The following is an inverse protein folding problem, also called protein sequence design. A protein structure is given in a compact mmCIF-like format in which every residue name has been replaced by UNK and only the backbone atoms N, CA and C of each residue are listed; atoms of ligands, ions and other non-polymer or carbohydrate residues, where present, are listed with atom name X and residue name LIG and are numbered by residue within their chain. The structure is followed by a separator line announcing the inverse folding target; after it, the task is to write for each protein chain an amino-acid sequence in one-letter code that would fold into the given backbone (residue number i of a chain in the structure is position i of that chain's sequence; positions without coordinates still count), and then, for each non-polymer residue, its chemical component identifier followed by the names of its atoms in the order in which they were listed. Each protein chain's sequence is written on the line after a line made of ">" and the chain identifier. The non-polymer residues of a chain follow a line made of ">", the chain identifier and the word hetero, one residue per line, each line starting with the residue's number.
data_IF_465440572070
#
_entry.id   IF_465440572070
#
_cell.length_a   1.000
_cell.length_b   1.000
_cell.length_c   1.000
_cell.angle_alpha   90.00
_cell.angle_beta   90.00
_cell.angle_gamma   90.00
#
_symmetry.space_group_name_H-M   'P 1'
#
loop_
_entity.id
_entity.type
_entity.pdbx_description
1 polymer ?
#
# COMPACT_ATOMS: atom_id res chain seq x y z
N UNK A 1 -6.11 12.23 12.86
CA UNK A 1 -5.28 11.23 12.98
C UNK A 1 -6.16 10.10 12.92
N UNK A 2 -5.80 9.32 11.82
CA UNK A 2 -6.47 7.71 11.68
C UNK A 2 -5.04 6.84 11.43
N UNK A 3 -6.10 5.13 12.02
CA UNK A 3 -5.40 4.37 11.70
C UNK A 3 -5.10 3.45 10.18
N UNK A 4 -3.89 3.33 9.62
CA UNK A 4 -4.37 2.59 8.56
C UNK A 4 -3.55 1.06 8.63
N UNK A 5 -4.01 0.35 7.43
CA UNK A 5 -3.24 -0.67 8.00
C UNK A 5 -2.65 -1.21 5.99
N UNK A 6 -1.82 -1.74 6.24
CA UNK A 6 -1.04 -1.45 4.68
C UNK A 6 -0.57 -2.88 4.24
N UNK A 7 -0.79 -3.75 3.43
CA UNK A 7 -0.17 -5.17 2.53
C UNK A 7 0.32 -5.33 1.42
N UNK A 8 1.02 -5.46 0.96
CA UNK A 8 1.70 -5.37 -0.13
C UNK A 8 2.49 -6.66 -0.88
N UNK A 9 2.80 -6.82 -1.63
CA UNK A 9 3.66 -7.84 -2.53
C UNK A 9 4.90 -7.06 -3.95
N UNK A 10 5.74 -7.11 -3.34
CA UNK A 10 6.76 -6.68 -4.45
C UNK A 10 7.51 -7.77 -5.04
N UNK A 11 7.58 -7.56 -6.24
CA UNK A 11 7.62 -8.91 -7.73
C UNK A 11 9.23 -8.69 -7.02
N UNK A 12 9.69 -10.22 -7.33
CA UNK A 12 11.23 -10.55 -7.14
C UNK A 12 11.97 -10.54 -8.67
N UNK A 13 12.01 -9.76 -8.79
CA UNK A 13 13.01 -9.20 -10.13
C UNK A 13 13.47 -7.56 -10.53
N UNK A 14 13.78 -7.27 -11.30
CA UNK A 14 14.24 -5.82 -11.71
C UNK A 14 12.77 -5.67 -12.60
N UNK A 15 12.58 -4.38 -12.06
CA UNK A 15 11.06 -3.96 -12.75
C UNK A 15 11.20 -2.61 -12.52
N UNK A 16 11.31 -1.72 -14.04
CA UNK A 16 11.04 -0.36 -14.00
C UNK A 16 13.11 0.72 -14.00
N UNK A 17 13.67 -0.37 -13.80
CA UNK A 17 14.90 -0.24 -13.65
C UNK A 17 15.43 -0.24 -12.06
N UNK A 18 14.65 -0.69 -11.48
CA UNK A 18 15.06 -0.77 -9.69
C UNK A 18 14.97 -2.24 -9.55
N UNK A 19 16.20 -2.66 -8.60
CA UNK A 19 15.54 -3.78 -8.19
C UNK A 19 14.22 -4.28 -6.69
N UNK A 20 14.19 -5.36 -6.28
CA UNK A 20 13.24 -5.26 -5.49
C UNK A 20 13.26 -4.49 -4.19
N UNK A 21 14.85 -4.88 -3.30
CA UNK A 21 15.40 -3.76 -2.34
C UNK A 21 14.68 -2.32 -2.64
N UNK A 22 15.13 -1.57 -3.72
CA UNK A 22 14.99 -0.31 -4.05
C UNK A 22 13.77 0.21 -4.16
N UNK A 23 12.99 -1.22 -4.55
CA UNK A 23 11.14 -0.56 -3.82
C UNK A 23 10.76 -0.42 -2.86
N UNK A 24 10.91 -1.55 -1.84
CA UNK A 24 10.63 -1.92 -0.89
C UNK A 24 11.16 -0.87 -0.01
N UNK A 25 12.25 -0.54 -0.30
CA UNK A 25 13.00 0.75 0.92
C UNK A 25 11.59 2.03 0.18
N UNK A 26 11.65 2.36 -1.09
CA UNK A 26 10.91 3.58 -1.62
C UNK A 26 9.25 3.40 -1.12
N UNK A 27 9.16 2.41 -1.22
CA UNK A 27 7.72 1.65 -0.46
C UNK A 27 7.80 1.98 0.97
N UNK A 28 8.67 1.79 1.68
CA UNK A 28 8.79 1.92 2.74
C UNK A 28 8.85 3.75 3.24
N UNK A 29 9.13 4.22 2.58
CA UNK A 29 9.85 5.75 2.96
C UNK A 29 8.42 6.46 2.45
N UNK A 30 8.19 6.11 1.04
CA UNK A 30 6.23 6.50 0.98
C UNK A 30 5.49 6.52 1.85
N UNK A 31 5.54 5.29 2.50
CA UNK A 31 4.69 5.45 4.03
C UNK A 31 5.15 6.14 5.11
N UNK A 32 6.48 6.14 5.48
CA UNK A 32 7.25 6.65 6.55
C UNK A 32 6.97 8.21 6.64
N UNK A 33 6.61 8.72 5.33
CA UNK A 33 6.48 9.87 5.19
C UNK A 33 5.05 10.66 5.37
N UNK A 34 4.10 9.87 6.04
CA UNK A 34 2.79 9.57 6.50
C UNK A 34 2.84 9.37 7.58
N UNK A 35 3.79 8.90 8.22
CA UNK A 35 3.72 8.53 9.54
C UNK A 35 3.35 9.31 10.83
N UNK A 36 2.61 8.94 11.52
CA UNK A 36 2.36 10.24 12.55
C UNK A 36 3.45 9.19 13.69
N UNK A 37 3.07 9.41 15.42
CA UNK A 37 3.74 8.68 16.28
C UNK A 37 4.01 7.33 16.30
N UNK A 38 3.37 6.54 15.79
CA UNK A 38 2.63 4.61 16.38
C UNK A 38 3.07 4.38 14.19
N UNK A 39 4.26 3.41 13.89
CA UNK A 39 4.14 2.72 13.12
C UNK A 39 4.57 1.19 13.32
N UNK A 40 3.56 0.23 13.43
CA UNK A 40 3.90 -1.13 13.65
C UNK A 40 4.47 -2.31 12.49
N UNK A 41 5.50 -2.46 12.06
CA UNK A 41 6.28 -3.25 10.97
C UNK A 41 7.22 -4.48 11.67
N UNK A 42 6.15 -5.17 12.03
CA UNK A 42 7.51 -7.00 12.32
C UNK A 42 6.97 -7.48 11.25
N UNK A 43 5.89 -8.26 10.47
CA UNK A 43 5.60 -8.78 9.07
C UNK A 43 6.45 -7.83 8.01
N UNK A 44 6.67 -9.04 7.34
CA UNK A 44 7.95 -8.36 6.21
C UNK A 44 6.93 -8.21 4.99
N UNK A 45 5.66 -8.31 4.97
CA UNK A 45 4.40 -7.65 4.10
C UNK A 45 3.17 -7.12 4.31
N UNK A 46 3.00 -6.11 5.69
CA UNK A 46 2.27 -5.84 6.82
C UNK A 46 2.71 -4.72 7.29
N UNK A 47 2.02 -3.71 7.28
CA UNK A 47 2.07 -2.82 8.40
C UNK A 47 0.89 -1.70 8.59
N UNK A 48 0.78 -1.23 10.24
CA UNK A 48 0.09 -0.91 11.10
C UNK A 48 0.98 0.82 10.63
N UNK A 49 -0.22 2.02 10.83
CA UNK A 49 0.38 3.24 10.96
C UNK A 49 -0.58 4.32 11.37
N UNK A 50 -0.35 5.06 12.60
CA UNK A 50 -1.04 6.51 12.71
C UNK A 50 -1.28 7.53 11.38
N UNK A 51 -2.13 8.61 10.96
CA UNK A 51 -1.63 9.47 10.11
C UNK A 51 -2.94 10.45 10.12
N UNK A 52 -2.32 11.78 9.78
CA UNK A 52 -3.04 12.73 9.59
C UNK A 52 -3.43 12.76 7.74
N UNK A 53 -2.28 12.00 7.46
CA UNK A 53 -2.64 11.89 5.88
C UNK A 53 -3.84 11.33 5.45
N UNK A 54 -4.75 11.44 4.68
CA UNK A 54 -6.01 10.78 3.85
C UNK A 54 -5.41 9.93 3.24
N UNK A 55 -6.45 8.40 2.87
CA UNK A 55 -5.97 7.22 2.43
C UNK A 55 -5.39 7.81 1.23
N UNK A 56 -5.86 8.83 0.33
CA UNK A 56 -5.46 8.62 -0.91
C UNK A 56 -4.08 9.74 -1.11
N UNK A 57 -3.80 10.35 0.08
CA UNK A 57 -2.67 10.88 0.36
C UNK A 57 -1.33 9.78 0.10
N UNK A 58 -1.98 9.17 0.92
CA UNK A 58 -0.84 8.00 1.25
C UNK A 58 -1.08 6.61 -0.27
N UNK A 59 -1.89 6.78 -0.56
CA UNK A 59 -2.24 5.56 -1.91
C UNK A 59 -1.26 6.59 -2.88
N UNK A 60 -1.34 7.69 -3.12
CA UNK A 60 -0.27 8.70 -4.33
C UNK A 60 1.21 8.51 -3.95
N UNK A 61 1.34 8.27 -3.16
CA UNK A 61 2.69 7.91 -2.15
C UNK A 61 3.10 6.90 -2.95
N UNK A 62 2.49 5.93 -2.19
CA UNK A 62 2.83 4.74 -2.61
C UNK A 62 2.71 4.36 -4.05
N UNK A 63 2.01 4.49 -4.93
CA UNK A 63 2.08 4.72 -6.72
C UNK A 63 3.45 5.43 -6.49
N UNK A 64 4.19 6.06 -6.21
CA UNK A 64 4.70 6.49 -7.03
C UNK A 64 5.96 6.05 -6.50
N UNK A 65 6.43 5.55 -5.77
CA UNK A 65 7.39 4.39 -5.23
C UNK A 65 7.53 3.21 -5.18
N UNK A 66 6.55 2.28 -6.16
CA UNK A 66 6.63 0.73 -6.50
C UNK A 66 5.89 1.19 -8.21
N UNK A 67 6.29 -0.40 -8.97
CA UNK A 67 5.73 -0.73 -10.13
C UNK A 67 4.21 -0.97 -10.16
N UNK A 68 3.67 -0.25 -10.72
CA UNK A 68 2.26 -1.24 -10.85
C UNK A 68 2.16 -2.20 -11.51
N UNK A 69 2.84 -2.13 -12.44
CA UNK A 69 2.63 -3.05 -12.86
C UNK A 69 3.11 -4.60 -13.07
N UNK A 70 3.82 -4.72 -11.97
CA UNK A 70 3.96 -6.12 -11.66
C UNK A 70 3.94 -6.14 -9.96
N UNK A 71 3.69 -4.86 -9.14
CA UNK A 71 3.64 -4.72 -7.59
C UNK A 71 2.62 -4.79 -7.35
N UNK A 72 2.37 -4.79 -5.52
CA UNK A 72 0.84 -4.20 -5.63
C UNK A 72 0.92 -4.04 -4.24
N UNK A 73 0.00 -3.19 -3.98
CA UNK A 73 -0.13 -2.42 -2.39
C UNK A 73 -1.61 -2.41 -2.40
N UNK A 74 -1.83 -2.80 -1.10
CA UNK A 74 -3.30 -2.85 -0.58
C UNK A 74 -3.18 -1.75 0.63
N UNK A 75 -4.07 -0.90 0.91
CA UNK A 75 -4.45 0.34 2.32
C UNK A 75 -5.97 0.21 2.55
N UNK A 76 -6.14 -0.34 3.53
CA UNK A 76 -7.65 -0.46 4.25
C UNK A 76 -7.07 0.75 5.51
N UNK A 77 -8.27 0.87 6.21
CA UNK A 77 -8.61 1.88 7.34
C UNK A 77 -8.91 0.97 8.56
N UNK A 78 -8.76 1.12 9.81
CA UNK A 78 -9.36 0.40 10.90
C UNK A 78 -10.81 1.49 11.08
N UNK A 79 -10.71 2.46 11.26
CA UNK A 79 -11.84 3.26 11.57
C UNK A 79 -13.02 3.53 10.66
N UNK A 80 -12.64 3.10 9.28
CA UNK A 80 -14.67 3.14 8.67
C UNK A 80 -14.33 1.87 7.58
N UNK A 81 -15.48 1.56 6.96
CA UNK A 81 -14.95 1.02 5.58
C UNK A 81 -14.71 1.54 4.50
N UNK A 82 -13.13 1.16 4.53
CA UNK A 82 -12.75 1.85 2.91
C UNK A 82 -10.92 0.83 2.61
N UNK A 83 -11.26 0.85 1.59
CA UNK A 83 -10.13 -0.03 1.02
C UNK A 83 -9.27 0.52 -0.42
N UNK A 84 -8.53 0.58 -0.47
CA UNK A 84 -8.00 0.91 -1.86
C UNK A 84 -6.66 0.29 -2.40
N UNK A 85 -6.77 -0.40 -3.39
CA UNK A 85 -5.50 -1.50 -4.29
C UNK A 85 -5.49 -0.03 -5.02
N UNK A 86 -3.66 -0.41 -5.32
CA UNK A 86 -2.38 0.58 -5.49
C UNK A 86 -1.54 -0.42 -6.91
N UNK A 87 -2.04 -0.78 -7.83
CA UNK A 87 -1.59 -2.10 -8.86
C UNK A 87 -1.73 -3.51 -9.58
N UNK A 88 -0.88 -4.12 -9.26
CA UNK A 88 -1.35 -5.45 -10.43
C UNK A 88 -1.96 -5.78 -9.61
N UNK A 89 -3.56 -6.06 -9.44
CA UNK A 89 -4.53 -7.16 -8.83
C UNK A 89 -4.61 -8.09 -9.53
N UNK A 90 -4.33 -9.40 -9.83
CA UNK A 90 -4.36 -10.40 -10.81
C UNK A 90 -6.22 -10.83 -10.54
N UNK A 91 -6.57 -10.75 -9.16
CA UNK A 91 -8.12 -11.04 -9.24
C UNK A 91 -8.58 -10.33 -8.55
N UNK A 92 -8.58 -8.65 -8.92
CA UNK A 92 -9.68 -8.18 -8.96
C UNK A 92 -11.05 -7.76 -8.40
N UNK A 93 -11.44 -8.82 -9.62
CA UNK A 93 -13.03 -9.17 -9.66
C UNK A 93 -13.56 -10.23 -8.31
N UNK A 94 -12.52 -10.67 -7.96
CA UNK A 94 -12.86 -11.52 -6.87
C UNK A 94 -12.55 -11.02 -5.44
N UNK A 95 -11.99 -10.22 -5.32
CA UNK A 95 -11.68 -8.91 -4.32
C UNK A 95 -12.83 -7.89 -4.89
N UNK A 96 -13.76 -7.58 -4.89
CA UNK A 96 -14.12 -6.53 -5.51
C UNK A 96 -15.78 -7.68 -5.00
N UNK A 97 -16.22 -8.71 -5.72
CA UNK A 97 -17.11 -9.33 -4.78
C UNK A 97 -17.11 -9.68 -3.49
N UNK A 98 -15.96 -9.76 -2.90
CA UNK A 98 -15.94 -9.46 -1.38
C UNK A 98 -15.89 -8.41 -0.68
N UNK A 99 -15.48 -6.95 -1.42
CA UNK A 99 -15.48 -5.79 -0.57
C UNK A 99 -16.15 -5.12 -2.31
N UNK A 100 -17.89 -5.02 -1.88
CA UNK A 100 -18.26 -4.16 -3.37
C UNK A 100 -17.72 -2.30 -3.33
N UNK A 101 -17.33 -1.63 -1.94
CA UNK A 101 -16.90 -0.61 -2.28
C UNK A 101 -15.55 -0.46 -2.30
N UNK A 102 -14.79 -1.36 -2.92
CA UNK A 102 -13.22 -1.06 -2.90
C UNK A 102 -13.01 -0.15 -4.34
N UNK A 103 -11.77 0.60 -4.01
CA UNK A 103 -11.25 1.76 -4.88
C UNK A 103 -10.16 1.10 -5.90
N UNK A 104 -9.77 1.33 -6.97
CA UNK A 104 -8.47 1.06 -7.52
C UNK A 104 -7.92 2.45 -8.02
N UNK A 105 -6.22 2.57 -7.73
CA UNK A 105 -5.91 3.58 -7.86
C UNK A 105 -4.71 3.73 -8.64
#
# INVERSE_FOLDING_TARGET
>A
MKTFWITFRIADHVAGGRSYEARYDALSDAVHRHAGTHWWAEPTSFWLVNSESSQGQIAASIKQAINTGVDLAVIGTVDYKGITVIGNAEKLDDLKALVPDIRQA
#
